data_IF_460515947162
#
_entry.id   IF_460515947162
#
_cell.length_a   1.000
_cell.length_b   1.000
_cell.length_c   1.000
_cell.angle_alpha   90.00
_cell.angle_beta   90.00
_cell.angle_gamma   90.00
#
_symmetry.space_group_name_H-M   'P 1'
#
loop_
_entity.id
_entity.type
_entity.pdbx_description
1 polymer ?
#
# COMPACT_ATOMS: atom_id res chain seq x y z
N UNK A 1 12.37 -46.40 -30.99
CA UNK A 1 10.61 -46.85 -30.70
C UNK A 1 10.05 -45.59 -29.89
N UNK A 2 9.79 -44.44 -29.68
CA UNK A 2 9.93 -43.25 -28.67
C UNK A 2 8.45 -42.89 -28.61
N UNK A 3 8.02 -43.86 -27.33
CA UNK A 3 6.20 -43.58 -27.28
C UNK A 3 6.15 -42.37 -26.45
N UNK A 4 5.05 -41.16 -27.47
CA UNK A 4 4.93 -39.61 -27.00
C UNK A 4 3.18 -40.03 -25.92
N UNK A 5 3.64 -39.37 -24.82
CA UNK A 5 2.43 -39.66 -23.72
C UNK A 5 1.51 -37.93 -24.10
N UNK A 6 0.24 -38.16 -23.75
CA UNK A 6 -0.52 -37.41 -24.48
C UNK A 6 -1.05 -36.45 -23.37
N UNK A 7 -0.91 -34.71 -23.94
CA UNK A 7 -0.82 -33.83 -23.17
C UNK A 7 -2.58 -33.69 -23.23
N UNK A 8 -2.67 -33.52 -21.40
CA UNK A 8 -3.97 -33.45 -21.05
C UNK A 8 -4.41 -32.00 -20.92
N UNK A 9 -6.05 -31.69 -21.64
CA UNK A 9 -6.46 -30.56 -21.66
C UNK A 9 -6.66 -29.81 -20.23
N UNK A 10 -6.78 -28.41 -20.22
CA UNK A 10 -6.91 -27.85 -19.29
C UNK A 10 -9.16 -28.12 -19.08
N UNK A 11 -8.83 -28.37 -17.79
CA UNK A 11 -10.09 -28.06 -17.19
C UNK A 11 -10.54 -27.12 -17.21
N UNK A 12 -11.64 -26.54 -17.70
CA UNK A 12 -12.69 -25.44 -17.72
C UNK A 12 -13.22 -25.42 -16.38
N UNK A 13 -13.25 -24.65 -15.42
CA UNK A 13 -13.59 -24.93 -13.90
C UNK A 13 -13.82 -23.20 -13.59
N UNK A 14 -15.36 -23.02 -13.54
CA UNK A 14 -15.97 -21.83 -13.16
C UNK A 14 -17.16 -20.90 -13.94
N UNK A 15 -18.07 -21.65 -14.75
CA UNK A 15 -19.22 -21.01 -15.11
C UNK A 15 -19.81 -19.95 -13.83
N UNK A 16 -19.82 -18.80 -13.30
CA UNK A 16 -20.23 -18.15 -12.27
C UNK A 16 -21.87 -17.76 -12.81
N UNK A 17 -22.87 -18.52 -12.96
CA UNK A 17 -24.39 -17.98 -13.34
C UNK A 17 -24.73 -16.41 -12.53
N UNK A 18 -24.80 -15.11 -13.00
CA UNK A 18 -25.44 -14.28 -12.49
C UNK A 18 -27.04 -14.38 -12.58
N UNK A 19 -27.33 -14.64 -11.14
CA UNK A 19 -28.63 -14.75 -10.89
C UNK A 19 -29.47 -13.10 -10.78
N UNK A 20 -30.14 -12.92 -11.91
CA UNK A 20 -30.78 -11.39 -12.42
C UNK A 20 -31.90 -11.64 -11.01
N UNK A 21 -31.92 -10.04 -10.36
CA UNK A 21 -33.28 -10.33 -9.03
C UNK A 21 -34.14 -9.80 -10.45
N UNK A 22 -35.61 -10.97 -10.00
CA UNK A 22 -36.94 -10.13 -10.37
C UNK A 22 -37.49 -9.17 -9.60
N UNK A 23 -38.05 -8.19 -10.03
CA UNK A 23 -38.92 -7.26 -9.76
C UNK A 23 -40.37 -7.25 -10.06
N UNK A 24 -40.52 -7.88 -9.00
CA UNK A 24 -42.25 -8.32 -9.48
C UNK A 24 -43.29 -7.13 -8.48
N UNK A 25 -43.71 -6.14 -8.66
CA UNK A 25 -44.65 -5.93 -8.05
C UNK A 25 -45.05 -4.33 -7.42
N UNK A 26 -45.30 -3.44 -8.11
CA UNK A 26 -45.38 -2.05 -7.14
C UNK A 26 -47.05 -2.06 -7.62
N UNK A 27 -47.84 -1.91 -6.24
CA UNK A 27 -49.22 -2.41 -6.52
C UNK A 27 -49.11 -0.81 -5.90
N UNK A 28 -49.82 0.43 -6.96
CA UNK A 28 -50.00 1.68 -6.68
C UNK A 28 -51.92 1.06 -5.82
N UNK A 29 -51.72 1.82 -4.89
CA UNK A 29 -53.06 1.92 -4.37
C UNK A 29 -53.21 3.69 -3.77
N UNK A 30 -54.18 4.18 -4.66
CA UNK A 30 -54.81 5.28 -5.01
C UNK A 30 -56.17 5.34 -3.75
N UNK A 31 -55.34 5.99 -2.85
CA UNK A 31 -56.92 6.52 -1.73
C UNK A 31 -57.00 7.96 -2.00
N UNK A 32 -58.13 8.15 -2.52
CA UNK A 32 -59.02 9.72 -2.30
C UNK A 32 -59.83 10.22 -1.65
N UNK A 33 -59.26 10.83 -0.63
CA UNK A 33 -59.59 11.01 0.40
C UNK A 33 -60.32 13.05 0.98
N UNK A 34 -61.22 13.25 1.33
CA UNK A 34 -61.37 14.69 1.38
C UNK A 34 -60.51 15.62 1.71
N UNK A 35 -61.00 16.84 1.80
CA UNK A 35 -60.33 17.96 2.68
C UNK A 35 -60.99 18.25 3.63
N UNK A 36 -60.38 18.74 4.81
CA UNK A 36 -61.11 19.90 6.32
C UNK A 36 -60.17 20.67 6.47
N UNK A 37 -60.31 21.75 6.17
CA UNK A 37 -59.81 23.62 6.66
C UNK A 37 -59.47 23.31 7.89
N UNK A 38 -58.50 23.68 8.54
CA UNK A 38 -58.36 24.18 9.57
C UNK A 38 -56.52 24.38 10.30
N UNK A 39 -56.17 25.00 10.65
CA UNK A 39 -55.20 25.68 11.36
C UNK A 39 -53.86 25.69 10.28
N UNK A 40 -53.51 27.29 10.69
CA UNK A 40 -51.66 27.68 10.31
C UNK A 40 -51.13 26.96 11.12
N UNK A 41 -50.45 25.57 11.67
CA UNK A 41 -49.87 25.59 12.81
C UNK A 41 -47.83 26.20 11.84
N UNK A 42 -47.78 27.18 12.28
CA UNK A 42 -46.23 27.12 12.30
C UNK A 42 -45.51 26.20 12.46
N UNK A 43 -45.04 25.01 11.74
CA UNK A 43 -44.34 23.73 11.81
C UNK A 43 -43.17 24.73 11.94
N UNK A 44 -42.21 24.43 13.36
CA UNK A 44 -40.99 24.34 13.48
C UNK A 44 -40.02 23.47 12.84
N UNK A 45 -39.30 23.97 11.90
CA UNK A 45 -38.79 23.08 10.83
C UNK A 45 -38.06 21.94 11.91
N UNK A 46 -37.75 20.95 11.74
CA UNK A 46 -36.52 20.35 12.61
C UNK A 46 -35.31 20.23 12.34
N UNK A 47 -34.64 20.67 12.83
CA UNK A 47 -33.21 21.38 13.44
C UNK A 47 -32.73 20.17 12.54
N UNK A 48 -31.61 20.57 11.58
CA UNK A 48 -31.04 18.93 11.11
C UNK A 48 -30.01 18.29 11.97
N UNK A 49 -30.25 17.47 12.52
CA UNK A 49 -29.25 16.98 13.62
C UNK A 49 -28.16 16.51 12.15
N UNK A 50 -27.34 16.92 12.95
CA UNK A 50 -25.81 16.53 12.34
C UNK A 50 -25.96 15.44 11.95
N UNK A 51 -25.32 15.14 10.84
CA UNK A 51 -25.05 13.42 10.37
C UNK A 51 -24.33 12.89 11.51
N UNK A 52 -24.19 12.16 12.31
CA UNK A 52 -23.21 11.61 13.38
C UNK A 52 -21.58 11.41 12.38
N UNK A 53 -20.88 12.60 12.60
CA UNK A 53 -19.29 12.06 11.98
C UNK A 53 -19.02 10.84 12.50
N UNK A 54 -18.74 10.28 12.02
CA UNK A 54 -18.09 8.51 12.06
C UNK A 54 -16.67 9.50 12.25
N UNK A 55 -15.94 8.54 13.78
CA UNK A 55 -14.75 9.24 13.94
C UNK A 55 -13.95 8.79 13.37
N UNK A 56 -12.66 9.33 12.50
CA UNK A 56 -11.77 9.00 11.61
C UNK A 56 -11.17 7.91 12.34
N UNK A 57 -10.47 6.43 11.97
CA UNK A 57 -10.02 5.75 12.80
C UNK A 57 -9.03 6.25 12.86
N UNK A 58 -8.48 5.95 14.00
CA UNK A 58 -7.07 6.18 14.61
C UNK A 58 -5.95 5.41 13.40
N UNK A 59 -5.12 5.84 13.36
CA UNK A 59 -3.98 5.58 11.96
C UNK A 59 -3.52 3.94 12.75
N UNK A 60 -3.40 3.12 12.15
CA UNK A 60 -2.67 1.65 12.71
C UNK A 60 -1.88 1.80 12.53
N UNK A 61 -1.20 1.66 13.90
CA UNK A 61 0.27 1.27 14.11
C UNK A 61 0.57 -0.02 14.24
N UNK A 62 1.69 -0.16 13.74
CA UNK A 62 2.68 -1.49 14.36
C UNK A 62 3.90 -0.78 14.57
N UNK A 63 4.13 -1.83 15.66
CA UNK A 63 5.73 -1.65 16.75
C UNK A 63 6.08 -2.88 16.80
N UNK A 64 7.80 -3.13 16.29
CA UNK A 64 8.26 -4.34 16.82
C UNK A 64 9.35 -4.30 17.59
N UNK A 65 10.00 -4.99 18.42
CA UNK A 65 11.34 -4.96 19.17
C UNK A 65 12.44 -5.82 18.02
N UNK A 66 13.49 -5.19 18.37
CA UNK A 66 15.00 -5.49 16.93
C UNK A 66 14.89 -6.89 16.88
N UNK A 67 14.75 -8.07 17.57
CA UNK A 67 14.73 -9.39 17.47
C UNK A 67 13.31 -9.97 16.45
N UNK A 68 12.02 -8.72 16.75
CA UNK A 68 10.94 -8.83 16.11
C UNK A 68 10.62 -8.31 14.43
N UNK A 69 12.17 -7.99 13.69
CA UNK A 69 12.45 -7.19 12.50
C UNK A 69 12.84 -7.81 11.84
N UNK A 70 12.72 -8.56 10.77
CA UNK A 70 13.49 -8.53 9.45
C UNK A 70 13.41 -7.97 8.28
N UNK A 71 14.27 -7.44 7.68
CA UNK A 71 14.44 -6.74 6.05
C UNK A 71 14.26 -7.81 5.49
N UNK A 72 12.99 -7.83 4.15
CA UNK A 72 13.03 -8.77 3.17
C UNK A 72 14.00 -7.99 2.00
N UNK A 73 13.22 -6.54 1.56
CA UNK A 73 14.79 -5.86 0.52
C UNK A 73 14.27 -4.67 0.95
N UNK A 74 14.85 -3.77 0.29
CA UNK A 74 15.13 -2.54 0.84
C UNK A 74 13.99 -1.57 0.81
N UNK A 75 12.65 -2.10 0.55
CA UNK A 75 11.35 -1.46 0.50
C UNK A 75 10.20 -2.35 1.13
N UNK A 76 10.52 -3.68 1.89
CA UNK A 76 9.66 -4.11 2.66
C UNK A 76 10.36 -4.97 4.06
N UNK A 77 9.65 -4.76 4.88
CA UNK A 77 10.26 -4.95 6.26
C UNK A 77 9.12 -6.50 6.76
N UNK A 78 9.51 -7.21 7.62
CA UNK A 78 8.73 -8.54 8.03
C UNK A 78 8.95 -8.09 9.71
N UNK A 79 7.74 -7.26 10.14
CA UNK A 79 7.06 -7.19 11.86
C UNK A 79 6.56 -8.17 12.23
N UNK A 80 7.18 -8.78 12.88
CA UNK A 80 6.70 -10.08 13.51
C UNK A 80 5.97 -11.20 12.31
N UNK A 81 4.71 -11.36 12.61
CA UNK A 81 4.13 -12.43 11.26
C UNK A 81 3.60 -11.22 10.46
N UNK A 82 3.93 -9.94 10.70
CA UNK A 82 3.23 -9.26 9.59
C UNK A 82 4.18 -8.92 8.45
N UNK A 83 4.46 -8.97 6.76
CA UNK A 83 4.79 -7.84 5.94
C UNK A 83 4.52 -6.72 5.71
N UNK A 84 5.60 -5.78 5.88
CA UNK A 84 5.03 -4.19 5.44
C UNK A 84 5.63 -3.86 4.42
N UNK A 85 5.44 -2.80 3.71
CA UNK A 85 5.92 -2.58 2.32
C UNK A 85 6.15 -0.66 2.73
N UNK A 86 7.37 -0.32 2.67
CA UNK A 86 7.51 1.03 2.89
C UNK A 86 6.65 2.44 1.34
N UNK A 87 5.93 2.94 2.34
CA UNK A 87 5.21 3.57 1.20
C UNK A 87 5.79 4.51 0.35
N UNK A 88 5.84 4.32 -0.93
CA UNK A 88 6.53 5.24 -1.84
C UNK A 88 8.07 4.86 -2.13
N UNK A 89 8.34 3.53 -1.41
CA UNK A 89 9.45 3.15 -2.24
C UNK A 89 9.46 2.34 -3.19
N UNK A 90 10.54 2.32 -3.96
CA UNK A 90 10.56 1.09 -5.08
C UNK A 90 11.86 0.38 -5.29
N UNK A 91 12.21 -0.86 -4.19
CA UNK A 91 13.67 -0.93 -4.11
C UNK A 91 14.32 -1.92 -5.52
N UNK A 92 15.50 -1.85 -5.58
CA UNK A 92 16.01 -2.83 -6.91
C UNK A 92 15.35 -4.39 -6.52
N UNK A 93 15.50 -5.20 -7.06
CA UNK A 93 14.90 -6.42 -7.26
C UNK A 93 16.41 -7.54 -6.77
N UNK A 94 16.10 -8.20 -6.11
CA UNK A 94 17.26 -9.39 -5.82
C UNK A 94 18.00 -9.69 -7.33
N UNK A 95 18.88 -9.58 -6.99
CA UNK A 95 19.70 -10.13 -8.30
C UNK A 95 19.60 -9.01 -9.74
N UNK A 96 19.34 -7.68 -9.07
CA UNK A 96 19.58 -6.45 -9.97
C UNK A 96 21.49 -6.32 -10.25
N UNK A 97 21.82 -6.57 -11.40
CA UNK A 97 23.39 -5.73 -11.06
C UNK A 97 22.73 -4.18 -11.40
N UNK A 98 24.06 -3.01 -10.74
CA UNK A 98 24.06 -2.25 -10.62
C UNK A 98 25.17 -1.69 -10.93
N UNK A 99 26.26 -2.36 -11.87
CA UNK A 99 27.74 -2.37 -12.21
C UNK A 99 28.73 -3.58 -11.49
N UNK A 100 29.61 -4.10 -12.92
CA UNK A 100 29.97 -5.20 -12.27
C UNK A 100 29.34 -6.24 -11.66
N UNK A 101 29.90 -6.82 -10.60
CA UNK A 101 28.89 -8.41 -10.11
C UNK A 101 28.15 -8.37 -9.24
N UNK A 102 27.98 -6.98 -9.02
CA UNK A 102 27.39 -6.22 -7.58
C UNK A 102 25.92 -6.37 -7.49
N UNK A 103 25.22 -6.98 -6.72
CA UNK A 103 23.59 -7.36 -6.58
C UNK A 103 23.04 -6.23 -5.73
N UNK A 104 22.64 -5.41 -6.88
CA UNK A 104 21.79 -3.90 -5.74
C UNK A 104 20.98 -4.27 -4.69
N UNK A 105 20.26 -5.26 -4.77
CA UNK A 105 18.92 -6.01 -4.05
C UNK A 105 19.53 -6.30 -2.96
N UNK A 106 20.57 -6.92 -3.11
CA UNK A 106 20.92 -7.03 -1.76
C UNK A 106 21.72 -6.29 -1.24
N UNK A 107 22.29 -5.15 -2.11
CA UNK A 107 23.35 -4.33 -1.05
C UNK A 107 22.06 -3.02 -0.64
N UNK A 108 20.70 -2.74 -1.24
CA UNK A 108 19.86 -2.50 -0.91
C UNK A 108 19.24 -2.48 0.32
N UNK A 109 19.18 -3.80 0.58
CA UNK A 109 18.88 -4.70 1.88
C UNK A 109 19.90 -4.88 3.07
N UNK A 110 20.73 -4.90 3.00
CA UNK A 110 21.78 -4.90 3.56
C UNK A 110 21.98 -3.15 4.30
N UNK A 111 21.99 -2.63 3.48
CA UNK A 111 21.77 -0.54 3.53
C UNK A 111 20.70 -0.74 4.71
N UNK A 112 19.11 -1.25 4.40
CA UNK A 112 18.03 -0.77 5.36
C UNK A 112 18.59 -1.71 6.51
N UNK A 113 19.06 -2.88 6.35
CA UNK A 113 19.17 -4.14 7.76
C UNK A 113 20.35 -2.96 8.67
N UNK A 114 21.41 -2.74 7.88
CA UNK A 114 22.17 -1.77 8.97
C UNK A 114 21.72 -0.34 9.58
N UNK A 115 20.64 0.33 8.70
CA UNK A 115 19.68 1.55 9.69
C UNK A 115 18.76 1.23 10.79
N UNK A 116 18.39 -0.15 10.68
CA UNK A 116 17.73 -0.66 12.07
C UNK A 116 18.36 -1.68 12.66
N UNK A 117 19.38 -1.48 12.41
CA UNK A 117 20.64 -2.61 13.76
C UNK A 117 20.10 -2.21 15.25
N UNK A 118 19.55 -3.22 16.09
CA UNK A 118 19.39 -2.82 17.16
C UNK A 118 18.71 -1.90 17.82
N UNK A 119 17.65 -1.67 16.96
CA UNK A 119 16.56 -0.57 16.98
C UNK A 119 15.18 -0.75 16.88
N UNK A 120 14.47 -0.48 17.80
CA UNK A 120 12.96 -0.86 17.31
C UNK A 120 12.18 0.00 16.23
N UNK A 121 11.63 -0.61 15.32
CA UNK A 121 10.92 -0.11 14.46
C UNK A 121 9.69 -0.04 14.77
N UNK A 122 9.26 1.38 14.55
CA UNK A 122 7.69 1.71 14.36
C UNK A 122 6.73 2.15 13.03
N UNK A 123 5.80 1.80 12.74
CA UNK A 123 5.30 1.64 11.31
C UNK A 123 3.86 2.17 11.16
N UNK A 124 3.35 3.48 11.03
CA UNK A 124 2.24 4.39 10.89
C UNK A 124 1.68 3.84 9.35
N UNK A 125 0.68 2.59 9.72
CA UNK A 125 -0.42 2.04 7.79
C UNK A 125 -0.76 3.02 7.42
N UNK A 126 -0.47 3.50 6.07
CA UNK A 126 -1.15 4.39 5.11
C UNK A 126 -2.04 4.14 4.49
N UNK A 127 -1.89 3.04 4.00
CA UNK A 127 -3.27 1.98 3.28
C UNK A 127 -2.09 0.90 2.77
N UNK A 128 -3.30 -0.12 1.52
CA UNK A 128 -2.59 -1.06 1.13
C UNK A 128 -2.14 -1.00 -0.32
N UNK A 129 -1.41 -1.96 -0.74
CA UNK A 129 -1.11 -2.05 -2.20
C UNK A 129 -1.61 -3.07 -2.71
N UNK A 130 -1.53 -3.04 -3.99
CA UNK A 130 -2.59 -4.09 -5.22
C UNK A 130 -2.47 -5.54 -4.83
N UNK A 131 -1.93 -5.87 -3.88
CA UNK A 131 -1.80 -7.30 -4.14
C UNK A 131 -2.61 -7.33 -1.84
N UNK A 132 -2.65 -6.11 -1.12
CA UNK A 132 -3.08 -5.87 0.06
C UNK A 132 -2.55 -6.03 1.05
N UNK A 133 -0.78 -5.76 1.00
CA UNK A 133 0.07 -5.67 1.64
C UNK A 133 -0.09 -4.31 2.51
N UNK A 134 -0.24 -4.00 3.69
CA UNK A 134 0.62 -2.75 4.04
C UNK A 134 1.03 -1.92 3.60
N UNK A 135 0.86 -0.65 3.19
CA UNK A 135 1.78 0.06 2.77
C UNK A 135 2.00 1.06 4.41
N UNK A 136 3.59 1.21 4.94
CA UNK A 136 3.54 2.18 5.67
C UNK A 136 4.75 3.24 5.61
N UNK A 137 4.36 4.35 6.67
CA UNK A 137 5.75 5.26 7.15
C UNK A 137 6.38 4.51 8.13
N UNK A 138 7.51 4.03 7.89
CA UNK A 138 8.06 3.42 9.25
C UNK A 138 9.46 4.50 9.69
N UNK A 139 9.66 4.24 11.31
CA UNK A 139 10.74 4.90 11.43
C UNK A 139 11.46 3.88 12.43
N UNK A 140 12.51 4.19 12.83
CA UNK A 140 13.71 3.36 13.86
C UNK A 140 14.70 4.43 14.49
N UNK A 141 14.92 4.83 15.98
CA UNK A 141 15.35 5.83 16.37
C UNK A 141 15.28 7.28 16.01
N UNK A 142 13.89 7.69 15.21
CA UNK A 142 13.61 8.69 15.06
C UNK A 142 13.86 9.22 13.70
N UNK A 143 14.53 8.81 12.58
CA UNK A 143 14.95 8.43 11.46
C UNK A 143 14.09 7.78 10.74
N UNK A 144 13.15 8.45 9.78
CA UNK A 144 12.45 7.96 8.61
C UNK A 144 13.30 7.06 7.37
N UNK A 145 12.53 5.41 7.67
CA UNK A 145 13.59 5.00 6.86
C UNK A 145 12.96 4.64 5.40
N UNK A 146 11.90 4.96 5.01
CA UNK A 146 11.03 5.97 3.46
C UNK A 146 12.67 6.88 3.18
N UNK A 147 12.72 7.61 3.94
CA UNK A 147 13.24 8.75 2.82
C UNK A 147 14.63 8.43 3.31
N UNK A 148 15.13 7.60 4.41
CA UNK A 148 16.75 7.35 4.50
C UNK A 148 16.85 6.38 2.85
N UNK A 149 15.98 5.69 3.10
CA UNK A 149 16.44 4.91 2.27
C UNK A 149 16.64 4.79 0.72
N UNK A 150 15.97 6.01 0.22
CA UNK A 150 15.81 7.01 -1.16
C UNK A 150 17.20 7.62 -1.15
N UNK A 151 17.32 8.31 0.00
CA UNK A 151 18.82 9.52 0.34
C UNK A 151 20.02 8.74 -0.08
N UNK A 152 20.05 7.67 0.79
CA UNK A 152 20.92 6.15 0.36
C UNK A 152 21.05 6.04 -0.89
N UNK A 153 20.02 6.66 -1.56
CA UNK A 153 20.30 5.90 -3.32
C UNK A 153 19.74 4.37 -3.38
N UNK A 154 19.04 3.91 -2.63
CA UNK A 154 18.42 2.16 -2.93
C UNK A 154 16.89 1.78 -2.86
N UNK A 155 16.52 3.30 -3.58
CA UNK A 155 15.38 2.90 -4.40
C UNK A 155 14.75 4.54 -4.82
N UNK A 156 13.79 3.46 -5.60
CA UNK A 156 12.77 5.08 -6.35
C UNK A 156 11.95 5.61 -5.46
N UNK A 157 11.36 6.65 -6.40
CA UNK A 157 10.66 7.31 -5.49
C UNK A 157 9.14 7.39 -5.66
N UNK A 158 7.84 7.12 -5.33
CA UNK A 158 6.99 7.31 -6.04
C UNK A 158 6.55 8.53 -6.46
N UNK A 159 5.84 8.86 -7.73
CA UNK A 159 5.70 10.21 -8.42
C UNK A 159 4.44 10.85 -7.27
N UNK A 160 4.37 9.92 -6.70
CA UNK A 160 2.89 11.02 -5.44
C UNK A 160 3.55 11.57 -4.50
N UNK A 161 4.79 11.48 -4.06
CA UNK A 161 5.66 11.92 -3.11
C UNK A 161 6.40 12.81 -3.37
N UNK A 162 6.44 14.44 -3.46
CA UNK A 162 7.47 15.34 -3.78
C UNK A 162 8.47 15.14 -2.72
N UNK A 163 8.33 14.40 -1.77
CA UNK A 163 9.42 14.74 -0.58
C UNK A 163 10.64 13.46 -0.90
N UNK A 164 10.07 12.59 -1.07
CA UNK A 164 10.91 11.15 -1.56
C UNK A 164 11.80 11.33 -2.83
N UNK A 165 10.66 12.46 -4.15
CA UNK A 165 11.42 12.29 -5.08
C UNK A 165 12.50 13.93 -5.11
N UNK A 166 12.85 14.56 -3.65
CA UNK A 166 13.65 15.75 -3.67
C UNK A 166 14.84 14.76 -2.93
N UNK A 167 14.68 13.69 -2.19
CA UNK A 167 15.95 12.67 -1.61
C UNK A 167 16.35 12.19 -3.25
N UNK A 168 15.76 11.14 -3.62
CA UNK A 168 16.11 10.34 -5.18
C UNK A 168 17.03 11.46 -5.96
N UNK A 169 16.78 13.00 -6.25
CA UNK A 169 17.62 13.41 -6.55
C UNK A 169 18.40 14.06 -6.35
N UNK A 170 18.54 14.56 -5.10
CA UNK A 170 19.78 14.58 -4.47
C UNK A 170 20.84 13.18 -4.37
N UNK A 171 20.11 11.78 -4.34
CA UNK A 171 21.33 10.72 -4.30
C UNK A 171 21.36 10.84 -5.42
N UNK A 172 20.80 10.96 -6.71
CA UNK A 172 21.14 10.74 -8.27
C UNK A 172 22.59 11.48 -7.99
N UNK A 173 21.98 12.98 -7.96
CA UNK A 173 23.20 14.43 -8.16
C UNK A 173 24.84 13.50 -7.46
N UNK A 174 24.33 13.12 -6.57
CA UNK A 174 25.84 12.69 -5.41
C UNK A 174 26.01 11.26 -5.64
N UNK A 175 25.53 10.58 -7.04
CA UNK A 175 26.12 9.19 -7.22
C UNK A 175 26.27 8.19 -6.28
N UNK A 176 24.88 8.45 -5.31
CA UNK A 176 24.43 7.06 -4.33
C UNK A 176 24.25 5.91 -4.86
N UNK A 177 24.53 4.61 -4.04
CA UNK A 177 23.57 3.57 -3.80
C UNK A 177 23.62 3.15 -5.50
N UNK A 178 22.52 2.97 -6.08
CA UNK A 178 22.12 2.14 -7.93
C UNK A 178 22.80 3.29 -8.96
N UNK A 179 22.85 4.68 -8.15
CA UNK A 179 23.29 6.03 -9.04
C UNK A 179 24.53 5.77 -9.35
N UNK A 180 25.65 5.28 -8.62
CA UNK A 180 27.04 5.47 -8.56
C UNK A 180 27.23 5.14 -9.69
N UNK A 181 27.03 4.51 -10.80
CA UNK A 181 27.82 3.62 -11.90
C UNK A 181 27.27 4.64 -13.19
N UNK A 182 26.62 5.73 -13.13
CA UNK A 182 25.90 6.97 -13.85
C UNK A 182 25.26 6.32 -14.78
N UNK A 183 24.89 4.81 -14.89
CA UNK A 183 23.75 4.08 -15.54
C UNK A 183 21.72 4.73 -14.44
N UNK A 184 21.50 5.63 -15.55
CA UNK A 184 19.99 5.11 -14.93
C UNK A 184 19.28 3.88 -15.17
N UNK A 185 19.34 3.36 -13.96
CA UNK A 185 19.44 2.07 -13.68
C UNK A 185 17.80 2.03 -13.79
N UNK A 186 17.28 1.13 -15.14
CA UNK A 186 16.25 0.29 -15.65
C UNK A 186 16.08 -0.90 -14.84
N UNK A 187 15.63 -0.62 -13.74
CA UNK A 187 15.09 -1.95 -13.05
C UNK A 187 13.70 -2.41 -13.02
#
# INVERSE_FOLDING_TARGET
MTKALPIGQPRRIFRSELSKPSVKGLTVVLVAGLSVIGGVSLATLPHHAGAPTVPAAAPRELNAQPDQVAVVDAGTLRLRDQVVRLSGVEPPVRGTSCGGDQDCGAAAANTLAAMIRDAPVACRITGVDELGRPLAVCQAMGTELNSAVIAAGWGRADTMQPELQRAERTARAEHRGVWASGHDSSW
#
